data_IF_222385421527
#
_entry.id   IF_222385421527
#
_cell.length_a   1.000
_cell.length_b   1.000
_cell.length_c   1.000
_cell.angle_alpha   90.00
_cell.angle_beta   90.00
_cell.angle_gamma   90.00
#
_symmetry.space_group_name_H-M   'P 1'
#
loop_
_entity.id
_entity.type
_entity.pdbx_description
1 polymer ?
#
# COMPACT_ATOMS: atom_id res chain seq x y z
N UNK A 1 -10.28 49.77 30.00
CA UNK A 1 -9.81 48.90 29.45
C UNK A 1 -10.50 47.52 29.32
N UNK A 2 -11.04 47.21 28.19
CA UNK A 2 -12.47 46.50 27.55
C UNK A 2 -12.10 47.20 26.37
N UNK A 3 -10.61 46.48 25.45
CA UNK A 3 -11.36 46.56 23.57
C UNK A 3 -10.43 45.38 23.43
N UNK A 4 -9.07 44.35 24.17
CA UNK A 4 -8.83 43.60 23.76
C UNK A 4 -9.81 41.71 23.84
N UNK A 5 -10.55 41.68 24.11
CA UNK A 5 -11.58 40.82 23.88
C UNK A 5 -12.25 40.05 22.66
N UNK A 6 -12.40 41.30 21.69
CA UNK A 6 -12.84 40.75 20.37
C UNK A 6 -11.93 40.48 19.67
N UNK A 7 -10.75 40.93 19.48
CA UNK A 7 -9.61 41.47 18.32
C UNK A 7 -8.85 39.56 18.84
N UNK A 8 -8.80 38.89 19.98
CA UNK A 8 -8.46 37.57 20.22
C UNK A 8 -9.72 36.56 20.13
N UNK A 9 -11.43 37.12 19.77
CA UNK A 9 -11.84 36.26 19.51
C UNK A 9 -12.02 35.99 18.28
N UNK A 10 -11.88 37.05 17.36
CA UNK A 10 -12.10 37.08 15.86
C UNK A 10 -10.37 36.28 14.93
N UNK A 11 -8.68 35.93 15.89
CA UNK A 11 -8.08 35.55 15.23
C UNK A 11 -8.43 33.98 15.47
N UNK A 12 -9.32 33.36 16.80
CA UNK A 12 -9.49 31.93 16.92
C UNK A 12 -9.96 31.71 15.68
N UNK A 13 -11.09 32.50 15.55
CA UNK A 13 -12.01 32.27 14.20
C UNK A 13 -11.36 32.36 12.09
N UNK A 14 -10.11 32.95 12.55
CA UNK A 14 -9.06 32.75 11.25
C UNK A 14 -7.64 31.27 11.45
N UNK A 15 -7.85 30.60 12.14
CA UNK A 15 -7.14 29.36 12.41
C UNK A 15 -8.09 28.69 11.44
N UNK A 16 -7.81 28.35 10.17
CA UNK A 16 -8.47 26.88 9.67
C UNK A 16 -8.34 25.86 10.40
N UNK A 17 -9.32 25.35 10.32
CA UNK A 17 -9.10 23.74 11.41
C UNK A 17 -7.93 23.45 10.73
N UNK A 18 -7.06 22.94 11.29
CA UNK A 18 -5.99 21.88 11.01
C UNK A 18 -7.12 21.03 11.51
N UNK A 19 -6.98 20.58 10.03
CA UNK A 19 -7.60 18.95 9.99
C UNK A 19 -6.39 18.31 10.17
N UNK A 20 -6.41 18.03 11.33
CA UNK A 20 -5.33 16.73 11.84
C UNK A 20 -7.26 15.63 10.84
N UNK A 21 -6.32 15.70 9.57
CA UNK A 21 -7.73 14.22 8.97
C UNK A 21 -6.79 13.32 9.58
N UNK A 22 -8.42 12.46 10.38
CA UNK A 22 -8.22 11.40 11.09
C UNK A 22 -8.06 10.79 9.65
N UNK A 23 -6.81 10.11 9.31
CA UNK A 23 -6.35 9.04 8.46
C UNK A 23 -7.12 7.92 8.33
N UNK A 24 -8.83 8.24 7.96
CA UNK A 24 -9.76 7.07 7.85
C UNK A 24 -8.70 6.13 7.29
N UNK A 25 -9.19 4.97 8.25
CA UNK A 25 -8.05 3.52 7.76
C UNK A 25 -8.93 3.47 6.21
N UNK A 26 -7.61 3.17 5.67
CA UNK A 26 -8.32 2.49 4.46
C UNK A 26 -8.83 1.08 4.29
N UNK A 27 -9.89 0.70 3.81
CA UNK A 27 -10.78 -0.29 3.71
C UNK A 27 -9.66 -1.76 3.23
N UNK A 28 -9.52 -2.89 3.77
CA UNK A 28 -9.21 -3.84 3.73
C UNK A 28 -10.19 -4.17 1.94
N UNK A 29 -8.81 -4.71 1.07
CA UNK A 29 -9.37 -4.78 -0.30
C UNK A 29 -9.98 -6.27 -0.11
N UNK A 30 -11.01 -6.56 -0.83
CA UNK A 30 -12.08 -7.86 -0.64
C UNK A 30 -11.65 -9.04 -1.78
N UNK A 31 -11.46 -9.72 -0.86
CA UNK A 31 -10.61 -10.81 -1.86
C UNK A 31 -11.67 -12.33 -2.09
N UNK A 32 -12.53 -11.82 -1.65
CA UNK A 32 -13.65 -12.77 -1.70
C UNK A 32 -14.38 -12.44 -2.32
N UNK A 33 -14.38 -11.44 -3.41
CA UNK A 33 -15.34 -11.31 -4.70
C UNK A 33 -14.04 -11.66 -5.55
N UNK A 34 -15.18 -11.88 -6.09
CA UNK A 34 -14.47 -12.24 -8.07
C UNK A 34 -14.93 -10.90 -8.80
N UNK A 35 -14.07 -10.27 -9.53
CA UNK A 35 -14.08 -9.23 -10.65
C UNK A 35 -14.54 -9.36 -11.77
N UNK A 36 -15.82 -9.54 -12.15
CA UNK A 36 -15.44 -10.17 -13.96
C UNK A 36 -15.54 -9.51 -15.01
N UNK A 37 -15.73 -7.49 -14.62
CA UNK A 37 -15.05 -6.98 -15.63
C UNK A 37 -14.37 -6.02 -14.96
N UNK A 38 -13.41 -5.14 -15.74
CA UNK A 38 -12.62 -4.39 -15.21
C UNK A 38 -13.26 -2.99 -14.72
N UNK A 39 -14.46 -2.43 -14.87
CA UNK A 39 -14.79 -1.51 -14.71
C UNK A 39 -15.52 -2.07 -12.97
N UNK A 40 -15.65 -3.17 -12.77
CA UNK A 40 -16.01 -3.17 -11.18
C UNK A 40 -15.03 -3.63 -10.32
N UNK A 41 -13.70 -4.16 -11.11
CA UNK A 41 -12.41 -3.78 -10.25
C UNK A 41 -12.15 -2.53 -10.10
N UNK A 42 -12.41 -1.77 -11.08
CA UNK A 42 -11.78 -0.09 -11.37
C UNK A 42 -12.72 0.38 -9.86
N UNK A 43 -14.03 0.30 -9.93
CA UNK A 43 -14.19 1.04 -8.57
C UNK A 43 -14.32 0.37 -6.98
N UNK A 44 -13.54 -0.59 -7.40
CA UNK A 44 -12.98 -1.88 -6.02
C UNK A 44 -11.69 -0.95 -5.34
N UNK A 45 -10.52 -0.58 -6.50
CA UNK A 45 -9.83 0.33 -6.23
C UNK A 45 -9.60 1.75 -6.20
N UNK A 46 -11.07 1.94 -6.10
CA UNK A 46 -11.31 3.69 -6.28
C UNK A 46 -10.54 4.13 -4.65
N UNK A 47 -10.47 3.63 -3.47
CA UNK A 47 -10.98 4.15 -2.31
C UNK A 47 -8.86 4.84 -2.19
N UNK A 48 -8.41 3.45 -2.64
CA UNK A 48 -6.70 3.81 -2.88
C UNK A 48 -6.02 4.59 -3.90
N UNK A 49 -6.95 4.72 -4.97
CA UNK A 49 -6.79 6.11 -5.81
C UNK A 49 -7.16 7.35 -5.56
N UNK A 50 -7.89 7.21 -5.00
CA UNK A 50 -8.04 8.63 -4.14
C UNK A 50 -7.12 9.10 -2.84
N UNK A 51 -6.96 7.73 -2.40
CA UNK A 51 -6.10 8.21 -1.23
C UNK A 51 -4.42 8.46 -1.40
N UNK A 52 -4.27 8.11 -2.79
CA UNK A 52 -2.76 8.77 -3.62
C UNK A 52 -3.06 9.95 -3.75
N UNK A 53 -4.23 10.55 -4.44
CA UNK A 53 -4.63 11.48 -4.84
C UNK A 53 -4.42 12.81 -3.64
N UNK A 54 -4.95 12.47 -2.67
CA UNK A 54 -4.65 13.40 -1.49
C UNK A 54 -3.43 13.02 -1.01
N UNK A 55 -2.69 12.29 -1.21
CA UNK A 55 -1.50 11.74 -0.25
C UNK A 55 -0.67 10.93 -0.83
N UNK A 56 0.20 11.21 -2.02
CA UNK A 56 0.96 10.46 -2.87
C UNK A 56 2.17 9.53 -2.62
N UNK A 57 2.68 9.85 -0.68
CA UNK A 57 3.08 9.15 -0.11
C UNK A 57 2.71 8.45 0.98
N UNK A 58 1.39 7.94 0.74
CA UNK A 58 0.36 6.97 1.33
C UNK A 58 0.72 5.57 1.34
N UNK A 59 1.62 4.93 1.66
CA UNK A 59 2.31 3.89 2.28
C UNK A 59 1.44 2.30 1.95
N UNK A 60 0.40 2.99 2.92
CA UNK A 60 -1.45 1.69 2.80
C UNK A 60 -1.71 1.73 1.64
N UNK A 61 -1.77 2.85 1.06
CA UNK A 61 -2.73 2.88 0.01
C UNK A 61 -2.05 2.25 -1.56
N UNK A 62 -0.76 2.62 -1.46
CA UNK A 62 0.33 1.94 -2.61
C UNK A 62 0.54 0.41 -1.92
N UNK A 63 -0.19 -0.11 -0.86
CA UNK A 63 0.03 -1.16 -0.12
C UNK A 63 -1.46 -2.11 -0.94
N UNK A 64 -2.32 -1.79 -0.64
CA UNK A 64 -3.68 -2.08 -0.96
C UNK A 64 -3.93 -1.92 -2.54
N UNK A 65 -3.93 -0.91 -3.13
CA UNK A 65 -3.68 -0.44 -4.66
C UNK A 65 -2.50 -1.81 -5.53
N UNK A 66 -1.39 -1.77 -4.45
CA UNK A 66 -0.61 -3.01 -5.69
C UNK A 66 -1.14 -4.91 -5.44
N UNK A 67 -1.54 -4.85 -4.09
CA UNK A 67 -2.11 -5.82 -3.33
C UNK A 67 -3.33 -5.95 -4.10
N UNK A 68 -4.32 -5.19 -4.56
CA UNK A 68 -5.36 -5.75 -5.71
C UNK A 68 -5.48 -6.05 -7.21
N UNK A 69 -4.05 -5.17 -7.39
CA UNK A 69 -3.66 -5.17 -9.03
C UNK A 69 -2.95 -7.08 -8.95
N UNK A 70 -1.65 -6.84 -7.75
CA UNK A 70 -1.58 -8.72 -7.74
C UNK A 70 -2.54 -9.84 -7.60
N UNK A 71 -4.06 -9.72 -6.67
CA UNK A 71 -5.03 -10.57 -6.74
C UNK A 71 -5.25 -10.61 -8.16
N UNK A 72 -5.92 -9.75 -8.65
CA UNK A 72 -6.76 -9.74 -9.87
C UNK A 72 -5.21 -10.26 -11.40
N UNK A 73 -4.25 -9.91 -11.07
CA UNK A 73 -3.13 -10.43 -11.94
C UNK A 73 -3.19 -12.10 -11.61
N UNK A 74 -3.33 -12.98 -10.53
CA UNK A 74 -3.52 -14.09 -10.13
C UNK A 74 -4.80 -14.60 -10.87
N UNK A 75 -6.01 -13.66 -10.52
CA UNK A 75 -7.13 -14.71 -10.92
C UNK A 75 -6.85 -14.66 -12.50
N UNK A 76 -6.39 -13.96 -13.33
CA UNK A 76 -5.80 -13.63 -14.66
C UNK A 76 -4.99 -14.80 -14.79
N UNK A 77 -4.29 -15.23 -13.93
CA UNK A 77 -3.24 -16.46 -14.67
C UNK A 77 -4.09 -17.52 -14.06
N UNK A 78 -5.11 -17.87 -12.99
CA UNK A 78 -6.31 -18.74 -12.93
C UNK A 78 -7.56 -18.61 -14.25
N UNK A 79 -7.36 -17.80 -15.33
CA UNK A 79 -8.40 -17.81 -16.30
C UNK A 79 -9.96 -17.32 -15.62
N UNK A 80 -9.18 -16.30 -14.27
CA UNK A 80 -10.78 -16.04 -14.39
C UNK A 80 -10.91 -14.35 -14.15
N UNK A 81 -9.79 -13.60 -14.36
CA UNK A 81 -9.79 -12.18 -14.74
C UNK A 81 -8.84 -11.77 -16.05
N UNK A 82 -9.55 -12.15 -17.65
CA UNK A 82 -8.72 -11.69 -18.79
C UNK A 82 -8.33 -10.52 -18.90
N UNK A 83 -8.69 -9.49 -18.15
CA UNK A 83 -8.50 -8.01 -18.24
C UNK A 83 -7.13 -7.88 -17.64
N UNK A 84 -7.25 -8.48 -16.88
CA UNK A 84 -5.86 -8.15 -15.68
C UNK A 84 -4.64 -8.62 -15.99
N UNK A 85 -4.28 -9.43 -17.56
CA UNK A 85 -3.13 -9.79 -17.93
C UNK A 85 -1.96 -8.91 -18.05
N UNK A 86 -1.79 -7.28 -17.84
CA UNK A 86 -1.36 -5.90 -17.39
C UNK A 86 -1.15 -5.90 -16.21
N UNK A 87 -1.82 -6.37 -15.04
CA UNK A 87 -1.43 -5.95 -14.09
C UNK A 87 -0.26 -5.91 -12.84
N UNK A 88 0.24 -6.92 -13.15
CA UNK A 88 1.56 -7.95 -12.92
C UNK A 88 2.81 -6.40 -12.55
N UNK A 89 2.67 -5.66 -13.47
CA UNK A 89 3.68 -4.59 -13.66
C UNK A 89 3.24 -3.35 -12.41
N UNK A 90 2.14 -3.53 -12.92
CA UNK A 90 1.13 -2.12 -11.64
C UNK A 90 1.56 -2.66 -10.56
N UNK A 91 1.17 -3.95 -10.17
CA UNK A 91 1.47 -4.41 -8.69
C UNK A 91 3.06 -4.33 -8.27
N UNK A 92 3.32 -4.41 -9.01
CA UNK A 92 5.38 -4.17 -8.89
C UNK A 92 5.22 -2.59 -8.55
N UNK A 93 4.79 -1.92 -8.91
CA UNK A 93 5.36 -0.50 -9.10
C UNK A 93 4.71 -0.16 -8.32
N UNK A 94 2.90 0.00 -7.77
CA UNK A 94 2.74 0.25 -6.30
C UNK A 94 3.27 -0.39 -5.40
N UNK A 95 3.64 -1.68 -5.11
CA UNK A 95 4.23 -2.57 -4.21
C UNK A 95 5.86 -1.97 -4.05
N UNK A 96 6.14 -1.63 -4.48
CA UNK A 96 7.74 -1.07 -4.43
C UNK A 96 7.76 0.67 -3.88
N UNK A 97 7.06 1.36 -4.16
CA UNK A 97 6.11 2.61 -3.26
C UNK A 97 6.12 2.57 -1.91
N UNK A 98 5.14 1.48 -2.34
CA UNK A 98 4.96 1.40 -0.09
C UNK A 98 5.92 0.61 0.21
N UNK A 99 6.80 -0.38 -0.24
CA UNK A 99 7.88 -0.71 0.29
C UNK A 99 8.89 0.50 1.02
N UNK A 100 8.85 1.54 -0.55
CA UNK A 100 10.52 2.57 -0.31
C UNK A 100 9.67 3.56 0.53
N UNK A 101 8.62 3.84 0.87
CA UNK A 101 7.71 4.35 1.73
C UNK A 101 7.91 4.06 3.55
N UNK A 102 7.45 2.60 3.43
CA UNK A 102 7.68 1.77 4.72
C UNK A 102 8.93 0.81 4.53
N UNK A 103 9.47 0.97 4.69
CA UNK A 103 10.53 -0.70 4.93
C UNK A 103 10.42 -1.50 5.30
N UNK A 104 9.43 -1.51 6.67
CA UNK A 104 9.43 -2.41 7.58
C UNK A 104 7.80 -2.99 7.20
N UNK A 105 7.39 -2.29 6.36
CA UNK A 105 5.63 -2.83 6.42
C UNK A 105 5.68 -3.87 6.09
N UNK A 106 5.59 -5.42 6.82
CA UNK A 106 5.69 -6.76 6.45
C UNK A 106 4.45 -7.06 5.02
N UNK A 107 3.33 -6.87 5.77
CA UNK A 107 2.26 -6.85 4.68
C UNK A 107 2.75 -6.39 2.78
N UNK A 108 3.23 -5.20 3.20
CA UNK A 108 3.77 -4.23 1.63
C UNK A 108 5.00 -5.14 1.24
N UNK A 109 5.84 -6.37 2.10
CA UNK A 109 7.17 -6.78 1.69
C UNK A 109 6.76 -7.88 1.14
N UNK A 110 5.99 -8.78 2.25
CA UNK A 110 5.19 -10.29 0.97
C UNK A 110 4.72 -10.35 -0.01
N UNK A 111 3.83 -9.39 -0.11
CA UNK A 111 2.98 -9.00 -1.22
C UNK A 111 3.82 -8.64 -2.27
N UNK A 112 5.31 -7.45 -2.37
CA UNK A 112 5.90 -7.27 -3.22
C UNK A 112 7.03 -8.66 -3.91
N UNK A 113 6.94 -9.39 -2.28
CA UNK A 113 7.94 -10.94 -2.97
C UNK A 113 7.28 -11.59 -3.84
N UNK A 114 6.04 -11.74 -3.38
CA UNK A 114 5.02 -12.57 -4.61
C UNK A 114 5.16 -12.00 -5.97
N UNK A 115 4.77 -10.66 -5.91
CA UNK A 115 4.93 -10.44 -7.65
C UNK A 115 6.02 -10.24 -7.81
N UNK A 116 7.00 -10.32 -7.03
CA UNK A 116 8.54 -10.34 -7.96
C UNK A 116 9.27 -11.71 -8.39
N UNK A 117 8.52 -12.86 -7.39
CA UNK A 117 8.60 -14.60 -7.43
C UNK A 117 7.56 -14.46 -8.89
N UNK A 118 6.31 -14.31 -8.97
CA UNK A 118 5.35 -14.23 -10.42
C UNK A 118 5.89 -13.26 -11.56
N UNK A 119 6.65 -12.17 -11.64
CA UNK A 119 7.43 -11.37 -12.50
C UNK A 119 8.86 -12.53 -13.41
N UNK A 120 8.81 -13.56 -12.55
CA UNK A 120 10.75 -13.84 -12.32
C UNK A 120 11.92 -13.85 -12.20
N UNK A 121 11.83 -12.38 -11.43
CA UNK A 121 12.82 -11.86 -10.43
C UNK A 121 13.24 -11.95 -9.17
N UNK A 122 13.86 -13.33 -9.37
CA UNK A 122 13.97 -14.53 -8.24
C UNK A 122 14.85 -13.57 -7.28
N UNK A 123 16.42 -13.43 -7.83
CA UNK A 123 17.04 -12.71 -7.21
C UNK A 123 16.77 -11.28 -5.99
N UNK A 124 16.27 -10.28 -6.80
CA UNK A 124 15.09 -9.62 -6.18
C UNK A 124 14.08 -9.55 -4.93
N UNK A 125 13.59 -10.83 -5.14
CA UNK A 125 12.73 -11.38 -4.26
C UNK A 125 13.59 -12.21 -2.73
N UNK A 126 14.45 -12.31 -3.50
CA UNK A 126 15.60 -12.77 -2.60
C UNK A 126 16.25 -12.09 -1.21
N UNK A 127 16.89 -11.42 -2.12
CA UNK A 127 17.07 -9.96 -1.67
C UNK A 127 16.65 -9.35 -0.38
N UNK A 128 15.08 -9.64 -1.07
CA UNK A 128 14.01 -8.48 -0.10
C UNK A 128 13.45 -9.20 1.02
N UNK A 129 13.80 -10.18 0.74
CA UNK A 129 13.58 -11.14 2.27
C UNK A 129 14.53 -11.28 3.20
N UNK A 130 15.38 -11.48 2.56
CA UNK A 130 17.18 -11.68 3.55
C UNK A 130 17.15 -9.87 4.35
N UNK A 131 16.77 -9.09 3.66
CA UNK A 131 16.79 -7.15 4.13
C UNK A 131 15.80 -7.48 5.22
N UNK A 132 14.74 -7.99 5.21
CA UNK A 132 13.43 -8.59 5.96
C UNK A 132 13.75 -8.87 7.41
N UNK A 133 14.72 -9.88 7.32
CA UNK A 133 15.22 -10.69 8.27
C UNK A 133 16.09 -10.45 9.13
N UNK A 134 16.91 -9.67 8.35
CA UNK A 134 17.98 -8.70 8.62
C UNK A 134 17.78 -7.55 9.68
N UNK A 135 16.70 -6.64 9.39
CA UNK A 135 15.96 -5.76 10.15
C UNK A 135 15.18 -6.44 10.94
N UNK A 136 14.45 -7.42 11.33
CA UNK A 136 13.87 -8.36 12.00
C UNK A 136 14.51 -8.78 13.29
N UNK A 137 15.72 -9.33 12.85
CA UNK A 137 16.96 -9.74 13.83
C UNK A 137 16.96 -9.32 15.23
N UNK A 138 16.39 -9.92 16.44
CA UNK A 138 16.93 -9.29 17.80
C UNK A 138 18.61 -9.12 17.70
N UNK A 139 18.67 -8.09 18.43
CA UNK A 139 19.96 -8.36 18.57
C UNK A 139 20.93 -9.37 19.43
N UNK A 140 22.11 -10.18 19.06
CA UNK A 140 22.04 -11.36 19.52
C UNK A 140 21.85 -12.66 18.98
N UNK A 141 21.04 -12.56 18.26
CA UNK A 141 20.55 -14.06 17.72
C UNK A 141 21.20 -14.85 16.78
N UNK A 142 21.98 -15.91 16.37
CA UNK A 142 22.25 -16.39 15.12
C UNK A 142 21.43 -17.34 14.61
N UNK A 143 20.80 -17.37 13.33
CA UNK A 143 20.28 -18.33 12.67
C UNK A 143 21.02 -18.92 11.55
N UNK A 144 21.19 -20.08 11.80
CA UNK A 144 21.88 -20.67 10.38
C UNK A 144 20.85 -21.10 9.74
N UNK A 145 21.16 -20.85 8.40
CA UNK A 145 19.80 -20.76 7.29
C UNK A 145 20.64 -22.91 7.35
N UNK A 146 19.74 -24.07 7.45
CA UNK A 146 20.03 -25.33 6.79
C UNK A 146 20.50 -25.38 5.32
N UNK A 147 21.17 -25.94 4.76
CA UNK A 147 21.82 -25.87 3.76
C UNK A 147 20.99 -26.35 2.85
#
# INVERSE_FOLDING_TARGET
>A
MRALGLAALLLILLLPPSFAAAQAALPVFDTSRTYRQEAEFTQAIQPYQAALSADARNAQAHYWLGFAYLYAYRLYRGGLAPFAAGYLPRALASLRQSVSLDARFVPAILALHDALVLSGLHEEADALVKRLLQQSRPAGASYTLPP
#
